data_IF_453322330385
#
_entry.id   IF_453322330385
#
_cell.length_a   1.000
_cell.length_b   1.000
_cell.length_c   1.000
_cell.angle_alpha   90.00
_cell.angle_beta   90.00
_cell.angle_gamma   90.00
#
_symmetry.space_group_name_H-M   'P 1'
#
loop_
_entity.id
_entity.type
_entity.pdbx_description
1 polymer ?
#
# COMPACT_ATOMS: atom_id res chain seq x y z
N UNK A 1 0.06 13.49 -5.41
CA UNK A 1 0.79 12.58 -5.78
C UNK A 1 -0.44 11.54 -6.70
N UNK A 2 0.13 11.60 -8.53
CA UNK A 2 -0.57 11.46 -9.23
C UNK A 2 -0.62 9.97 -9.84
N UNK A 3 0.60 9.54 -9.58
CA UNK A 3 1.15 8.19 -10.36
C UNK A 3 1.57 7.27 -9.38
N UNK A 4 1.91 6.17 -9.20
CA UNK A 4 2.81 5.15 -8.70
C UNK A 4 4.26 5.24 -9.37
N UNK A 5 3.75 5.50 -10.34
CA UNK A 5 4.99 5.50 -12.05
C UNK A 5 6.11 6.49 -10.78
N UNK A 6 6.13 7.80 -10.24
CA UNK A 6 6.27 8.78 -9.79
C UNK A 6 7.67 7.94 -8.95
N UNK A 7 6.87 7.17 -7.65
CA UNK A 7 8.04 6.51 -6.89
C UNK A 7 8.70 5.53 -7.26
N UNK A 8 8.61 4.30 -7.59
CA UNK A 8 9.20 3.25 -8.22
C UNK A 8 10.30 3.80 -8.95
N UNK A 9 10.84 4.40 -9.60
CA UNK A 9 11.89 5.01 -10.00
C UNK A 9 13.46 5.33 -8.91
N UNK A 10 12.81 6.66 -8.02
CA UNK A 10 13.12 6.60 -7.00
C UNK A 10 13.13 5.81 -5.80
N UNK A 11 12.50 5.03 -5.53
CA UNK A 11 13.04 3.16 -5.16
C UNK A 11 14.11 2.64 -5.39
N UNK A 12 14.30 2.76 -6.81
CA UNK A 12 14.93 1.49 -7.22
C UNK A 12 16.58 2.38 -7.20
N UNK A 13 16.41 3.67 -7.35
CA UNK A 13 17.70 4.97 -7.03
C UNK A 13 17.85 4.32 -5.91
N UNK A 14 17.10 4.81 -4.54
CA UNK A 14 17.83 5.44 -3.08
C UNK A 14 17.77 3.51 -2.68
N UNK A 15 17.33 2.24 -2.81
CA UNK A 15 17.37 1.30 -2.57
C UNK A 15 18.33 0.06 -3.13
N UNK A 16 19.09 0.49 -4.38
CA UNK A 16 19.78 -0.16 -5.40
C UNK A 16 18.86 -1.43 -5.57
N UNK A 17 17.83 -1.74 -5.49
CA UNK A 17 16.84 -2.97 -5.45
C UNK A 17 15.88 -3.13 -6.78
N UNK A 18 15.45 -3.60 -7.56
CA UNK A 18 14.50 -3.95 -8.47
C UNK A 18 13.24 -3.57 -7.80
N UNK A 19 12.40 -2.43 -8.34
CA UNK A 19 11.15 -2.59 -7.71
C UNK A 19 10.50 -2.15 -8.92
N UNK A 20 8.90 -2.66 -9.27
CA UNK A 20 7.94 -2.57 -10.26
C UNK A 20 6.88 -2.20 -9.53
N UNK A 21 6.17 -1.26 -10.67
CA UNK A 21 4.99 -0.26 -10.28
C UNK A 21 3.66 -1.57 -10.90
N UNK A 22 2.64 -1.77 -9.82
CA UNK A 22 1.36 -2.52 -10.23
C UNK A 22 0.17 -1.42 -10.10
N UNK A 23 -0.28 -0.90 -10.97
CA UNK A 23 -1.15 0.19 -11.59
C UNK A 23 -2.90 -1.02 -10.92
N UNK A 24 -3.64 -0.31 -10.35
CA UNK A 24 -5.09 -0.98 -10.55
C UNK A 24 -6.29 0.39 -10.66
N UNK A 25 -6.22 -0.03 -11.83
CA UNK A 25 -7.14 0.85 -12.48
C UNK A 25 -8.47 1.42 -12.33
N UNK A 26 -9.38 0.36 -12.31
CA UNK A 26 -10.55 -0.15 -11.73
C UNK A 26 -10.66 1.28 -10.90
N UNK A 27 -12.08 1.98 -10.37
CA UNK A 27 -12.52 2.33 -9.35
C UNK A 27 -12.91 1.60 -7.87
N UNK A 28 -12.70 0.60 -7.84
CA UNK A 28 -12.81 -0.55 -7.12
C UNK A 28 -11.58 -1.38 -7.54
N UNK A 29 -10.90 -2.15 -6.32
CA UNK A 29 -10.70 -3.06 -6.60
C UNK A 29 -11.49 -4.85 -6.69
N UNK A 30 -11.19 -5.49 -8.07
CA UNK A 30 -11.52 -7.21 -7.83
C UNK A 30 -10.92 -7.89 -7.10
N UNK A 31 -11.62 -9.25 -6.72
CA UNK A 31 -10.88 -10.19 -6.34
C UNK A 31 -9.67 -10.65 -6.43
N UNK A 32 -9.34 -10.61 -7.74
CA UNK A 32 -8.21 -10.88 -8.25
C UNK A 32 -7.00 -9.99 -8.37
N UNK A 33 -6.90 -8.40 -7.94
CA UNK A 33 -6.51 -7.24 -7.95
C UNK A 33 -5.98 -7.83 -6.21
N UNK A 34 -6.97 -7.78 -5.62
CA UNK A 34 -6.69 -7.95 -4.15
C UNK A 34 -6.22 -9.22 -4.01
N UNK A 35 -5.98 -10.27 -4.32
CA UNK A 35 -5.20 -10.98 -4.60
C UNK A 35 -4.22 -11.11 -4.78
N UNK A 36 -3.48 -10.83 -5.83
CA UNK A 36 -2.57 -10.31 -6.21
C UNK A 36 -1.78 -9.09 -5.40
N UNK A 37 -1.96 -7.93 -5.27
CA UNK A 37 -1.67 -7.29 -4.34
C UNK A 37 -1.31 -7.99 -2.42
N UNK A 38 -2.09 -8.85 -2.31
CA UNK A 38 -2.16 -9.70 -1.09
C UNK A 38 -0.57 -10.73 -1.22
N UNK A 39 -0.63 -11.21 -2.16
CA UNK A 39 0.88 -12.07 -1.99
C UNK A 39 1.79 -11.14 -2.84
N UNK A 40 1.58 -10.09 -3.42
CA UNK A 40 3.13 -9.26 -4.03
C UNK A 40 3.46 -8.51 -2.43
N UNK A 41 2.33 -8.02 -1.64
CA UNK A 41 3.00 -7.94 -0.37
C UNK A 41 3.82 -9.00 0.60
N UNK A 42 3.05 -10.12 0.51
CA UNK A 42 3.79 -11.25 1.25
C UNK A 42 5.24 -10.91 0.65
N UNK A 43 5.39 -11.45 -0.57
CA UNK A 43 6.55 -11.45 -1.16
C UNK A 43 7.68 -10.43 -0.47
N UNK A 44 6.95 -9.33 -0.81
CA UNK A 44 8.05 -8.23 -0.75
C UNK A 44 8.27 -7.71 0.81
N UNK A 45 7.80 -8.23 1.82
CA UNK A 45 7.80 -8.27 3.20
C UNK A 45 8.38 -9.23 3.27
N UNK A 46 8.19 -10.32 2.91
CA UNK A 46 9.59 -11.43 3.19
C UNK A 46 11.09 -11.22 3.04
N UNK A 47 11.34 -11.03 1.55
CA UNK A 47 11.95 -10.12 1.04
C UNK A 47 13.11 -8.94 1.94
N UNK A 48 12.45 -8.80 2.79
CA UNK A 48 12.98 -7.54 4.04
C UNK A 48 12.84 -5.96 3.54
N UNK A 49 11.49 -5.93 2.44
CA UNK A 49 11.21 -4.81 1.87
C UNK A 49 10.41 -4.15 2.10
N UNK A 50 9.87 -2.84 2.29
CA UNK A 50 8.37 -2.19 2.55
C UNK A 50 7.79 -2.16 0.86
N UNK A 51 6.26 -2.84 0.68
CA UNK A 51 6.10 -1.96 -0.45
C UNK A 51 5.29 -0.50 -0.05
N UNK A 52 5.19 0.25 -1.38
CA UNK A 52 5.09 1.80 -1.18
C UNK A 52 3.87 1.95 -1.89
N UNK A 53 2.51 2.24 -1.06
CA UNK A 53 1.30 2.22 -2.29
C UNK A 53 0.74 4.11 -2.05
N UNK A 54 -0.27 3.98 -3.42
CA UNK A 54 -0.73 5.32 -3.42
C UNK A 54 -1.91 5.58 -3.18
N UNK A 55 -1.85 6.07 -1.95
CA UNK A 55 -3.69 5.92 -1.63
C UNK A 55 -4.54 7.44 -1.68
N UNK A 56 -5.89 7.05 -2.20
CA UNK A 56 -6.89 8.28 -1.79
C UNK A 56 -8.23 8.10 -1.13
N UNK A 57 -8.93 8.95 -0.52
CA UNK A 57 -9.90 9.11 -0.58
C UNK A 57 -9.97 8.62 1.05
N UNK A 58 -10.97 7.77 1.58
CA UNK A 58 -10.69 7.25 3.18
C UNK A 58 -10.99 5.79 3.42
N UNK A 59 -9.86 5.71 4.12
CA UNK A 59 -10.49 3.98 4.88
C UNK A 59 -10.99 3.94 6.38
N UNK A 60 -10.52 2.90 6.39
CA UNK A 60 -10.95 2.40 8.10
C UNK A 60 -10.37 1.22 8.41
N UNK A 61 -9.19 1.73 9.71
CA UNK A 61 -8.29 0.62 9.94
C UNK A 61 -9.08 -0.53 10.75
N UNK A 62 -8.01 -1.72 11.44
CA UNK A 62 -9.15 -2.61 11.91
C UNK A 62 -9.33 -2.16 13.23
N UNK A 63 -8.97 -1.16 13.68
CA UNK A 63 -9.62 -0.58 15.47
C UNK A 63 -10.54 0.52 15.00
N UNK A 64 -11.23 0.75 13.92
CA UNK A 64 -12.31 0.84 13.82
C UNK A 64 -11.94 3.01 13.31
N UNK A 65 -10.59 3.44 13.58
CA UNK A 65 -10.20 4.52 13.32
C UNK A 65 -10.15 5.00 11.92
N UNK A 66 -10.84 6.25 11.23
CA UNK A 66 -11.06 6.69 9.73
C UNK A 66 -9.73 7.16 9.55
N UNK A 67 -9.23 6.85 8.56
CA UNK A 67 -7.90 7.80 7.72
C UNK A 67 -8.23 8.38 6.08
N UNK A 68 -8.17 9.50 6.53
CA UNK A 68 -8.91 10.35 5.10
C UNK A 68 -7.58 11.26 4.19
N UNK A 69 -6.99 10.66 2.74
CA UNK A 69 -5.96 11.52 2.45
C UNK A 69 -6.69 11.98 1.18
N UNK A 70 -8.08 13.11 0.63
CA UNK A 70 -8.62 13.34 -0.73
C UNK A 70 -7.75 13.39 -1.35
N UNK A 71 -6.35 14.41 -1.40
CA UNK A 71 -5.55 14.90 -2.42
C UNK A 71 -4.94 13.49 -2.81
N UNK A 72 -4.16 12.44 -2.13
CA UNK A 72 -3.44 11.53 -1.84
C UNK A 72 -2.29 11.65 -1.22
N UNK A 73 -1.95 10.81 -1.29
CA UNK A 73 -0.82 10.14 -0.20
C UNK A 73 0.57 9.21 -0.44
N UNK A 74 1.50 9.18 0.10
CA UNK A 74 1.65 7.57 -0.34
C UNK A 74 2.35 7.02 1.41
N UNK A 75 1.96 5.86 1.38
CA UNK A 75 2.10 4.67 2.66
C UNK A 75 2.74 3.79 2.02
N UNK A 76 3.65 3.11 3.89
CA UNK A 76 4.51 1.87 3.73
C UNK A 76 3.96 1.26 4.34
N UNK A 77 3.30 -0.39 3.32
CA UNK A 77 3.25 -1.58 4.03
C UNK A 77 4.35 -2.08 4.42
N UNK A 78 4.52 -2.47 6.35
CA UNK A 78 6.46 -3.03 6.36
C UNK A 78 5.65 -4.37 7.22
N UNK A 79 4.63 -5.06 6.98
CA UNK A 79 4.44 -6.23 7.86
C UNK A 79 2.92 -6.77 7.64
N UNK A 80 3.04 -8.04 7.69
CA UNK A 80 1.53 -8.44 7.32
C UNK A 80 1.38 -9.62 8.47
N UNK A 81 -0.36 -9.67 8.81
CA UNK A 81 -1.01 -11.21 9.79
C UNK A 81 -1.89 -11.85 8.63
N UNK A 82 -2.13 -13.01 9.33
CA UNK A 82 -3.09 -13.71 8.76
C UNK A 82 -2.95 -14.14 6.79
N UNK A 83 -1.77 -14.41 6.54
CA UNK A 83 -1.53 -15.13 5.59
C UNK A 83 -1.99 -13.61 4.46
N UNK A 84 -1.37 -12.36 4.94
CA UNK A 84 -1.03 -11.33 4.57
C UNK A 84 -3.15 -10.54 3.99
N UNK A 85 -4.03 -10.76 5.04
CA UNK A 85 -5.45 -10.20 5.14
C UNK A 85 -5.29 -9.40 5.91
N UNK A 86 -4.48 -9.08 6.51
CA UNK A 86 -3.99 -7.60 7.44
C UNK A 86 -2.56 -7.24 7.37
N UNK A 87 -2.74 -6.01 6.99
CA UNK A 87 -1.30 -5.65 7.20
C UNK A 87 -0.94 -3.71 7.88
N UNK A 88 0.36 -4.12 8.13
CA UNK A 88 0.78 -3.20 8.99
C UNK A 88 1.36 -1.63 7.95
N UNK A 89 0.65 -0.60 8.08
CA UNK A 89 1.08 0.56 7.40
C UNK A 89 2.09 1.07 8.28
N UNK A 90 3.20 1.90 7.85
CA UNK A 90 4.19 2.76 8.18
C UNK A 90 3.33 4.00 7.81
N UNK A 91 3.29 5.28 8.39
CA UNK A 91 2.53 6.74 7.93
C UNK A 91 3.33 7.89 8.57
N UNK A 92 4.16 8.30 7.73
CA UNK A 92 4.85 9.87 8.30
C UNK A 92 4.19 10.79 8.36
N UNK A 93 2.76 10.78 7.69
CA UNK A 93 2.22 11.84 8.18
C UNK A 93 1.90 12.81 9.33
N UNK A 94 1.39 11.58 10.48
CA UNK A 94 1.45 11.97 11.64
C UNK A 94 2.04 11.17 12.15
N UNK A 95 3.29 11.88 13.24
CA UNK A 95 3.75 10.43 14.11
C UNK A 95 3.06 9.80 15.62
N UNK A 96 1.99 11.05 16.05
CA UNK A 96 0.72 10.05 16.59
C UNK A 96 -0.30 8.94 16.18
N UNK A 97 -0.07 8.41 15.10
CA UNK A 97 -0.56 7.80 14.18
C UNK A 97 0.70 7.14 13.03
N UNK A 98 1.36 7.14 13.61
CA UNK A 98 2.94 6.67 12.70
C UNK A 98 2.32 5.17 12.20
N UNK A 99 1.87 4.08 13.05
CA UNK A 99 1.42 2.75 12.67
C UNK A 99 0.09 2.22 12.77
N UNK A 100 -0.57 2.08 12.19
CA UNK A 100 -1.87 1.36 12.22
C UNK A 100 -1.85 0.08 11.34
N UNK A 101 -2.81 -1.27 11.58
CA UNK A 101 -3.37 -1.98 10.79
C UNK A 101 -4.78 -1.84 9.80
N UNK A 102 -4.94 -2.41 8.68
CA UNK A 102 -5.96 -2.38 7.60
C UNK A 102 -5.81 -3.86 7.16
N UNK A 103 -7.39 -4.10 6.87
CA UNK A 103 -7.60 -5.01 5.79
C UNK A 103 -6.91 -5.36 4.69
N UNK A 104 -6.35 -6.28 3.76
CA UNK A 104 -5.68 -6.06 2.54
C UNK A 104 -7.05 -5.83 1.39
N UNK A 105 -8.31 -6.09 1.58
CA UNK A 105 -9.59 -5.51 0.97
C UNK A 105 -9.43 -3.96 1.21
N UNK A 106 -9.23 -3.37 2.36
CA UNK A 106 -9.67 -2.09 2.82
C UNK A 106 -8.30 -0.95 1.89
N UNK A 107 -7.23 -1.73 1.98
CA UNK A 107 -5.65 -1.11 1.22
C UNK A 107 -6.51 -0.97 -0.48
N UNK A 108 -6.63 -2.47 -0.73
CA UNK A 108 -6.73 -2.68 -2.19
C UNK A 108 -8.33 -1.28 -2.92
N UNK A 109 -8.97 -1.31 -1.83
CA UNK A 109 -9.79 -0.31 -2.28
C UNK A 109 -9.44 0.78 -2.81
N UNK A 110 -8.67 1.37 -1.11
CA UNK A 110 -7.80 2.84 -0.75
C UNK A 110 -7.03 3.27 -1.97
N UNK A 111 -6.22 2.16 -2.67
CA UNK A 111 -4.96 2.43 -3.36
C UNK A 111 -5.41 2.23 -4.97
N UNK A 112 -7.14 1.96 -5.13
CA UNK A 112 -7.67 2.05 -6.34
C UNK A 112 -7.73 2.50 -7.22
N UNK A 113 -7.52 2.91 -8.45
CA UNK A 113 -7.17 4.36 -9.53
C UNK A 113 -5.74 4.51 -9.35
N UNK A 114 -4.90 3.79 -8.07
CA UNK A 114 -3.12 4.78 -8.36
C UNK A 114 -2.47 3.11 -8.40
N UNK A 115 -2.49 2.46 -7.81
CA UNK A 115 -1.97 1.19 -7.67
C UNK A 115 -0.39 1.86 -6.65
N UNK A 116 0.68 0.12 -6.91
CA UNK A 116 1.39 0.33 -5.54
C UNK A 116 2.42 -0.40 -5.93
N UNK A 117 3.93 -0.17 -5.45
CA UNK A 117 5.51 -0.65 -5.70
C UNK A 117 5.37 -1.53 -5.08
N UNK A 118 6.05 -3.01 -5.75
CA UNK A 118 6.71 -3.79 -4.74
C UNK A 118 7.73 -4.83 -5.54
N UNK A 119 8.56 -5.27 -5.06
CA UNK A 119 9.94 -6.42 -5.80
C UNK A 119 9.23 -7.52 -5.55
#
# INVERSE_FOLDING_TARGET
>A
TNSINDITPVLHKETGKPYKSVEIRSPKADDKQTDTLRADIVRTVDDGRAVVANIAGTTTDTDGTTHSFEGGHYISVVGYQNDGHTVTIADSANPDQASYRITVDNLADWIATRGYSTS
#
